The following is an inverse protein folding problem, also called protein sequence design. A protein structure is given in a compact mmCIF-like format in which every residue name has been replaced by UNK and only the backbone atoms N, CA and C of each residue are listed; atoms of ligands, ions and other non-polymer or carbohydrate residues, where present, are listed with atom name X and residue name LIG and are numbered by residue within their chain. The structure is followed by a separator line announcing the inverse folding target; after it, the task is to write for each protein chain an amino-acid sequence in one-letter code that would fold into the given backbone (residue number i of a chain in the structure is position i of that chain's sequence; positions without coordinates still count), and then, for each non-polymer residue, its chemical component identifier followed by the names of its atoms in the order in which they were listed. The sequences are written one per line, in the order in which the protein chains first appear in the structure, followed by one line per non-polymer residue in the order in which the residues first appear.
data_IF_695993459912
#
_entry.id   IF_695993459912
#
_cell.length_a   1.000
_cell.length_b   1.000
_cell.length_c   1.000
_cell.angle_alpha   90.00
_cell.angle_beta   90.00
_cell.angle_gamma   90.00
#
_symmetry.space_group_name_H-M   'P 1'
#
loop_
_entity.id
_entity.type
_entity.pdbx_description
1 polymer ?
#
# COMPACT_ATOMS: atom_id res chain seq x y z
N UNK A 1 -4.27 -22.09 12.21
CA UNK A 1 -4.45 -20.92 11.45
C UNK A 1 -4.68 -19.99 12.29
N UNK A 2 -3.83 -19.29 12.85
CA UNK A 2 -4.40 -18.12 13.60
C UNK A 2 -5.16 -16.33 13.65
N UNK A 3 -6.19 -16.31 13.91
CA UNK A 3 -7.02 -15.30 13.25
C UNK A 3 -6.65 -13.80 13.93
N UNK A 4 -5.47 -13.93 13.69
CA UNK A 4 -4.59 -12.42 13.66
C UNK A 4 -4.56 -11.53 12.67
N UNK A 5 -5.53 -10.60 12.59
CA UNK A 5 -5.82 -9.39 11.62
C UNK A 5 -4.80 -8.56 11.93
N UNK A 6 -4.08 -8.86 10.18
CA UNK A 6 -2.76 -7.91 10.62
C UNK A 6 -3.56 -6.11 10.71
N UNK A 7 -2.38 -5.01 11.55
CA UNK A 7 -3.58 -3.83 11.69
C UNK A 7 -3.94 -3.29 10.13
N UNK A 8 -3.79 -3.38 9.74
CA UNK A 8 -3.98 -3.29 8.11
C UNK A 8 -5.60 -2.25 8.00
N UNK A 9 -6.58 -2.99 8.56
CA UNK A 9 -7.91 -2.49 8.33
C UNK A 9 -8.47 -1.04 8.60
N UNK A 10 -7.29 -0.38 9.37
CA UNK A 10 -7.17 0.80 10.00
C UNK A 10 -5.96 1.70 9.13
N UNK A 11 -5.17 1.50 8.72
CA UNK A 11 -3.90 1.75 8.00
C UNK A 11 -4.21 1.97 6.96
N UNK A 12 -4.84 1.43 5.88
CA UNK A 12 -5.15 0.87 4.45
C UNK A 12 -5.56 2.83 3.53
N UNK A 13 -4.97 2.58 2.84
CA UNK A 13 -4.99 3.40 1.81
C UNK A 13 -6.64 3.74 1.78
N UNK A 14 -7.77 4.93 2.04
CA UNK A 14 -9.46 4.65 2.25
C UNK A 14 -9.96 4.25 0.52
N UNK A 15 -9.04 4.18 -0.48
CA UNK A 15 -9.52 3.80 -1.42
C UNK A 15 -9.72 2.41 -2.21
N UNK A 16 -8.53 2.13 -1.08
CA UNK A 16 -8.52 0.40 -1.50
C UNK A 16 -9.70 -0.44 -0.32
N UNK A 17 -10.05 0.74 1.01
CA UNK A 17 -11.01 0.12 1.57
C UNK A 17 -12.42 0.25 0.57
N UNK A 18 -12.71 1.16 -0.06
CA UNK A 18 -13.87 1.79 -0.59
C UNK A 18 -13.99 0.67 -2.12
N UNK A 19 -12.63 0.38 -2.66
CA UNK A 19 -12.58 -0.44 -3.34
C UNK A 19 -13.00 -2.27 -2.79
N UNK A 20 -12.57 -2.41 -1.43
CA UNK A 20 -13.13 -3.98 -0.89
C UNK A 20 -14.31 -3.82 -1.08
N UNK A 21 -15.26 -2.68 -0.54
CA UNK A 21 -16.57 -2.67 0.06
C UNK A 21 -17.48 -2.84 -1.04
N UNK A 22 -17.28 -2.27 -2.09
CA UNK A 22 -17.56 -2.64 -3.42
C UNK A 22 -17.31 -4.01 -4.45
N UNK A 23 -17.00 -4.62 -3.27
CA UNK A 23 -17.27 -6.61 -3.99
C UNK A 23 -15.81 -6.75 -4.96
N UNK A 24 -14.76 -5.21 -5.16
CA UNK A 24 -13.36 -5.12 -5.91
C UNK A 24 -13.80 -5.01 -7.31
N UNK A 25 -14.65 -3.91 -7.69
CA UNK A 25 -15.38 -3.83 -8.79
C UNK A 25 -13.65 -3.60 -9.47
N UNK A 26 -13.87 -3.85 -10.76
CA UNK A 26 -12.46 -3.80 -11.61
C UNK A 26 -12.90 -2.53 -12.54
N UNK A 27 -14.36 -1.97 -12.66
CA UNK A 27 -14.41 -0.58 -13.19
C UNK A 27 -14.37 0.86 -12.25
N UNK A 28 -14.44 0.14 -10.50
CA UNK A 28 -14.76 1.43 -9.86
C UNK A 28 -12.81 2.01 -9.96
N UNK A 29 -13.03 3.07 -9.81
CA UNK A 29 -11.72 4.34 -9.36
C UNK A 29 -11.78 5.66 -8.16
N UNK A 30 -10.76 5.24 -7.61
CA UNK A 30 -11.06 6.10 -6.23
C UNK A 30 -11.64 7.90 -6.86
N UNK A 31 -12.43 8.63 -6.60
CA UNK A 31 -12.58 10.21 -7.00
C UNK A 31 -10.89 10.81 -6.88
N UNK A 32 -10.49 11.64 -7.75
CA UNK A 32 -9.89 12.41 -7.71
C UNK A 32 -9.15 13.09 -6.46
N UNK A 33 -8.26 12.80 -5.61
CA UNK A 33 -7.76 13.26 -4.08
C UNK A 33 -6.20 13.16 -4.41
N UNK A 34 -6.06 14.27 -3.35
CA UNK A 34 -4.64 14.56 -2.80
C UNK A 34 -4.05 13.66 -3.15
N UNK A 35 -2.51 13.30 -4.14
CA UNK A 35 -2.01 12.38 -4.37
C UNK A 35 -0.67 12.89 -2.59
N UNK A 36 -0.60 14.11 -2.17
CA UNK A 36 0.24 14.05 -1.52
C UNK A 36 -0.02 13.12 0.15
N UNK A 37 -1.51 13.48 -0.05
CA UNK A 37 -2.17 12.38 1.18
C UNK A 37 -2.26 10.72 0.93
N UNK A 38 -2.62 10.71 -0.45
CA UNK A 38 -2.38 9.44 -0.74
C UNK A 38 -1.37 8.79 -0.67
N UNK A 39 0.04 9.13 -1.00
CA UNK A 39 1.21 8.72 -1.21
C UNK A 39 1.80 8.15 0.52
N UNK A 40 0.87 9.49 1.22
CA UNK A 40 1.53 8.84 2.80
C UNK A 40 0.67 8.17 3.38
N UNK A 41 -0.91 7.50 3.06
CA UNK A 41 -1.16 6.82 3.52
C UNK A 41 -0.94 5.15 2.98
N UNK A 42 -0.67 5.74 1.52
CA UNK A 42 0.14 4.35 1.10
C UNK A 42 1.61 4.01 1.66
N UNK A 43 2.45 4.94 1.86
CA UNK A 43 3.91 4.60 2.85
C UNK A 43 3.44 3.97 4.13
N UNK A 44 2.53 4.55 4.99
CA UNK A 44 2.39 4.14 6.43
C UNK A 44 2.24 2.49 6.26
N UNK A 45 0.99 2.33 5.35
CA UNK A 45 0.65 1.26 5.22
C UNK A 45 1.08 -0.22 4.74
N UNK A 46 1.81 0.33 3.75
CA UNK A 46 2.77 -0.48 3.11
C UNK A 46 3.93 -0.82 3.95
N UNK A 47 4.50 -0.18 4.77
CA UNK A 47 5.69 -0.10 5.24
C UNK A 47 5.01 -1.13 6.93
N UNK A 48 3.79 -0.65 7.22
CA UNK A 48 3.03 -2.20 8.24
C UNK A 48 2.91 -3.24 7.80
N UNK A 49 2.62 -3.68 6.64
CA UNK A 49 2.59 -5.28 6.44
C UNK A 49 3.85 -5.44 5.72
N UNK A 50 5.12 -4.52 5.47
CA UNK A 50 6.18 -5.88 5.70
C UNK A 50 6.41 -6.73 6.52
N UNK A 51 6.62 -7.37 6.37
CA UNK A 51 7.45 -8.53 6.64
C UNK A 51 9.12 -8.30 7.82
N UNK A 52 9.17 -9.27 9.06
CA UNK A 52 10.15 -8.78 10.09
C UNK A 52 11.38 -8.49 9.05
N UNK A 53 11.81 -9.67 8.60
CA UNK A 53 13.00 -9.85 7.60
C UNK A 53 13.25 -8.31 6.51
N UNK A 54 11.87 -8.49 6.16
CA UNK A 54 12.33 -6.75 5.11
C UNK A 54 12.31 -5.70 5.74
N UNK A 55 12.10 -5.25 6.85
CA UNK A 55 12.27 -4.25 7.57
C UNK A 55 14.11 -3.62 8.14
N UNK A 56 14.31 -3.06 8.09
CA UNK A 56 15.54 -2.44 8.61
C UNK A 56 14.98 -1.15 9.84
N UNK A 57 15.29 -1.20 11.08
CA UNK A 57 15.46 -0.37 11.45
C UNK A 57 16.57 0.70 11.74
N UNK A 58 16.87 1.58 10.95
CA UNK A 58 18.31 2.43 11.64
C UNK A 58 18.81 2.82 12.85
N UNK A 59 19.38 3.59 13.10
CA UNK A 59 19.82 4.07 14.31
C UNK A 59 19.00 5.52 14.87
N UNK A 60 17.99 6.10 13.45
CA UNK A 60 17.25 6.78 13.98
C UNK A 60 15.69 6.99 13.79
N UNK A 61 15.45 5.12 14.15
CA UNK A 61 14.08 4.88 14.16
C UNK A 61 13.49 4.38 12.71
N UNK A 62 13.98 4.82 11.70
CA UNK A 62 13.59 4.74 10.21
C UNK A 62 13.24 3.24 9.79
N UNK A 63 12.03 3.00 9.18
CA UNK A 63 11.86 1.41 8.69
C UNK A 63 12.29 1.72 7.71
N UNK A 64 13.26 1.30 7.07
CA UNK A 64 13.73 0.99 5.62
C UNK A 64 13.33 -0.77 5.08
N UNK A 65 13.07 -0.69 3.89
CA UNK A 65 12.73 -2.10 3.29
C UNK A 65 13.73 -2.52 3.00
N UNK A 66 14.62 -3.59 2.96
CA UNK A 66 15.95 -4.24 2.49
C UNK A 66 15.16 -4.70 0.79
N UNK A 67 16.33 -4.39 0.36
CA UNK A 67 15.98 -5.13 -1.31
C UNK A 67 16.65 -6.57 -1.12
N UNK A 68 17.01 -6.83 0.12
CA UNK A 68 17.90 -8.12 -0.36
C UNK A 68 17.40 -9.50 -0.45
N UNK A 69 18.36 -10.72 -1.25
CA UNK A 69 17.28 -11.33 -2.00
C UNK A 69 17.99 -12.69 -1.96
N UNK A 70 18.46 -13.43 -0.64
CA UNK A 70 18.68 -14.29 0.00
C UNK A 70 17.76 -14.99 -0.20
N UNK A 71 17.20 -16.01 -1.07
CA UNK A 71 15.92 -17.02 -1.54
C UNK A 71 15.15 -17.77 -0.26
N UNK A 72 15.63 -17.32 0.82
CA UNK A 72 15.41 -18.40 2.07
C UNK A 72 13.82 -17.17 2.92
N UNK A 73 13.58 -16.16 2.30
CA UNK A 73 13.14 -15.32 3.19
C UNK A 73 11.36 -16.06 2.96
N UNK A 74 10.57 -15.91 3.70
CA UNK A 74 9.12 -16.21 4.01
C UNK A 74 8.16 -15.00 3.27
N UNK A 75 6.87 -15.19 2.37
CA UNK A 75 6.28 -13.98 2.46
C UNK A 75 4.89 -14.83 2.82
N UNK A 76 4.79 -15.85 3.16
CA UNK A 76 3.52 -16.58 3.64
C UNK A 76 2.37 -15.70 4.71
N UNK A 77 2.92 -14.49 5.13
CA UNK A 77 2.51 -13.70 5.69
C UNK A 77 1.74 -12.98 4.94
N UNK A 78 2.56 -12.79 3.90
CA UNK A 78 1.22 -11.39 2.57
C UNK A 78 0.46 -12.84 1.91
N UNK A 79 0.68 -14.12 1.88
CA UNK A 79 -0.02 -15.36 0.95
C UNK A 79 -1.48 -15.19 2.01
N UNK A 80 -2.02 -14.26 2.67
CA UNK A 80 -2.70 -14.43 3.52
C UNK A 80 -4.07 -14.58 2.41
N UNK A 81 -5.02 -15.69 1.90
CA UNK A 81 -6.30 -15.54 1.56
C UNK A 81 -7.00 -14.46 2.27
N UNK A 82 -7.74 -13.10 1.77
CA UNK A 82 -8.63 -12.38 2.46
C UNK A 82 -8.48 -10.82 2.00
N UNK A 83 -8.47 -10.12 3.17
CA UNK A 83 -8.78 -8.71 3.26
C UNK A 83 -7.61 -8.44 3.29
N UNK A 84 -6.07 -9.14 3.13
CA UNK A 84 -4.30 -8.70 3.02
C UNK A 84 -3.63 -8.96 2.19
N UNK A 85 -4.30 -9.81 0.68
CA UNK A 85 -3.43 -10.34 -0.25
C UNK A 85 -2.63 -9.20 -0.75
N UNK A 86 -1.57 -9.43 -1.37
CA UNK A 86 -0.66 -8.89 -2.67
C UNK A 86 -1.73 -8.14 -3.49
N UNK A 87 -2.56 -8.54 -4.20
CA UNK A 87 -3.47 -7.75 -4.82
C UNK A 87 -3.92 -6.64 -4.33
N UNK A 88 -4.48 -6.47 -2.83
CA UNK A 88 -4.65 -5.45 -2.59
C UNK A 88 -3.05 -4.56 -2.47
N UNK A 89 -2.11 -4.22 -2.21
CA UNK A 89 -1.08 -3.45 -2.73
C UNK A 89 -0.90 -3.22 -4.12
N UNK A 90 -1.23 -4.16 -5.41
CA UNK A 90 -1.05 -4.26 -6.25
C UNK A 90 -2.50 -2.87 -7.07
N UNK A 91 -3.92 -3.33 -6.29
CA UNK A 91 -4.78 -2.36 -6.36
C UNK A 91 -4.57 -0.59 -6.16
N UNK A 92 -3.30 -0.75 -4.57
CA UNK A 92 -3.68 0.79 -3.97
C UNK A 92 -2.64 1.08 -5.16
N UNK A 93 -1.35 0.47 -5.92
CA UNK A 93 -0.60 1.18 -6.38
C UNK A 93 -1.49 1.44 -8.17
N UNK A 94 -2.16 1.34 -8.34
CA UNK A 94 -2.97 1.49 -9.35
C UNK A 94 -3.90 2.44 -9.07
N UNK A 95 -4.27 2.47 -8.27
CA UNK A 95 -5.48 3.93 -7.68
C UNK A 95 -4.22 4.74 -7.71
N UNK A 96 -3.26 4.95 -7.10
CA UNK A 96 -2.05 5.96 -7.10
C UNK A 96 -1.67 6.54 -8.50
N UNK A 97 -1.46 5.44 -9.41
CA UNK A 97 -1.49 5.70 -10.79
C UNK A 97 -2.50 6.68 -11.63
N UNK A 98 -4.02 5.86 -11.26
CA UNK A 98 -5.24 6.69 -11.31
C UNK A 98 -5.16 8.26 -10.85
N UNK A 99 -4.81 8.37 -9.87
CA UNK A 99 -5.32 9.91 -9.35
C UNK A 99 -3.75 10.61 -9.88
N UNK A 100 -2.81 10.27 -9.68
CA UNK A 100 -1.48 10.98 -10.79
C UNK A 100 -2.42 11.04 -12.11
N UNK A 101 -2.51 10.64 -12.55
CA UNK A 101 -2.88 10.68 -14.12
C UNK A 101 -4.03 11.52 -14.45
N UNK A 102 -5.28 11.83 -13.25
CA UNK A 102 -6.23 12.52 -13.31
C UNK A 102 -5.74 13.98 -12.79
N UNK A 103 -4.41 14.43 -12.11
CA UNK A 103 -3.79 15.50 -11.99
C UNK A 103 -3.47 16.15 -12.93
N UNK A 104 -4.03 17.52 -13.24
CA UNK A 104 -3.89 18.32 -14.63
C UNK A 104 -2.12 18.62 -14.20
N UNK A 105 -1.21 18.57 -15.49
CA UNK A 105 0.09 19.04 -15.42
C UNK A 105 0.51 19.71 -15.84
N UNK A 106 -0.08 20.60 -15.29
CA UNK A 106 0.62 22.29 -14.40
C UNK A 106 1.09 22.28 -13.09
N UNK A 107 0.52 21.10 -12.36
CA UNK A 107 1.32 21.29 -10.68
C UNK A 107 2.41 20.04 -10.65
N UNK A 108 2.46 19.12 -11.12
CA UNK A 108 3.61 18.06 -11.08
C UNK A 108 4.81 18.76 -11.11
N UNK A 109 5.23 20.00 -11.83
CA UNK A 109 6.46 20.54 -12.24
C UNK A 109 6.61 21.83 -11.22
N UNK A 110 6.08 22.47 -10.57
CA UNK A 110 6.03 23.34 -9.77
C UNK A 110 6.98 23.17 -8.29
N UNK A 111 6.84 21.54 -7.92
CA UNK A 111 7.09 21.52 -6.74
C UNK A 111 8.11 20.55 -6.52
N UNK A 112 9.08 20.43 -7.38
CA UNK A 112 10.62 19.77 -7.35
C UNK A 112 11.50 20.73 -7.44
#
# INVERSE_FOLDING_TARGET
YTNEKLPSAKTRPGAVGDWIARARNPDWRPPAKDEIHYRQQFKTWYNAIQPDWRTLEDSEGYKWIRADSDGTRDWSDLSRSGQNGVMNVVAALFFWYSIISDTPVDKFREQQ
#
